data_IF_122313501725
#
_entry.id   IF_122313501725
#
_cell.length_a   1.000
_cell.length_b   1.000
_cell.length_c   1.000
_cell.angle_alpha   90.00
_cell.angle_beta   90.00
_cell.angle_gamma   90.00
#
_symmetry.space_group_name_H-M   'P 1'
#
loop_
_entity.id
_entity.type
_entity.pdbx_description
1 polymer ?
#
# COMPACT_ATOMS: atom_id res chain seq x y z
N UNK A 1 21.71 14.60 -20.97
CA UNK A 1 22.55 13.92 -20.13
C UNK A 1 21.88 12.33 -19.61
N UNK A 2 22.02 10.89 -20.06
CA UNK A 2 21.80 9.57 -19.82
C UNK A 2 21.96 9.54 -18.54
N UNK A 3 21.30 9.59 -17.73
CA UNK A 3 21.34 8.90 -16.12
C UNK A 3 21.38 7.07 -16.83
N UNK A 4 22.92 6.84 -16.23
CA UNK A 4 23.00 5.15 -16.67
C UNK A 4 22.68 4.89 -15.09
N UNK A 5 21.44 4.39 -14.73
CA UNK A 5 21.60 3.78 -13.43
C UNK A 5 21.74 2.04 -14.17
N UNK A 6 22.33 0.92 -13.09
CA UNK A 6 22.73 -0.04 -13.15
C UNK A 6 21.62 -0.48 -12.73
N UNK A 7 21.14 -2.09 -13.27
CA UNK A 7 20.31 -2.60 -12.89
C UNK A 7 21.03 -3.56 -11.54
N UNK A 8 20.65 -3.36 -10.60
CA UNK A 8 20.90 -4.10 -9.46
C UNK A 8 20.50 -5.45 -9.28
N UNK A 9 21.27 -6.67 -9.26
CA UNK A 9 20.51 -7.85 -9.46
C UNK A 9 19.34 -7.35 -8.40
N UNK A 10 18.51 -8.12 -8.66
CA UNK A 10 17.82 -8.43 -7.83
C UNK A 10 18.20 -9.97 -6.78
N UNK A 11 18.75 -9.80 -5.71
CA UNK A 11 19.86 -10.80 -5.81
C UNK A 11 18.72 -11.66 -4.60
N UNK A 12 19.04 -13.28 -5.19
CA UNK A 12 18.61 -14.38 -3.91
C UNK A 12 18.35 -13.43 -2.80
N UNK A 13 18.91 -12.49 -2.17
CA UNK A 13 18.66 -11.87 -0.91
C UNK A 13 17.19 -11.68 0.03
N UNK A 14 16.78 -10.93 -1.46
CA UNK A 14 14.61 -10.92 -0.70
C UNK A 14 14.09 -12.13 -0.54
N UNK A 15 14.65 -13.07 -0.73
CA UNK A 15 13.60 -14.72 -0.51
C UNK A 15 14.60 -15.00 0.45
N UNK A 16 15.82 -14.69 1.01
CA UNK A 16 15.75 -15.33 2.54
C UNK A 16 15.43 -14.34 3.96
N UNK A 17 14.99 -13.90 3.71
CA UNK A 17 14.59 -12.83 4.82
C UNK A 17 12.87 -12.65 4.69
N UNK A 18 12.98 -13.27 6.31
CA UNK A 18 11.29 -13.87 7.00
C UNK A 18 10.64 -12.41 7.06
N UNK A 19 9.63 -12.45 6.03
CA UNK A 19 8.90 -11.15 6.29
C UNK A 19 8.95 -10.73 5.02
N UNK A 20 7.95 -9.18 5.20
CA UNK A 20 7.75 -8.44 4.08
C UNK A 20 7.15 -7.14 4.78
N UNK A 21 7.71 -6.14 3.90
CA UNK A 21 7.83 -4.71 4.43
C UNK A 21 5.98 -3.88 4.51
N UNK A 22 6.11 -3.07 4.99
CA UNK A 22 4.76 -1.98 4.91
C UNK A 22 5.48 -1.04 4.55
N UNK A 23 5.29 -0.48 3.78
CA UNK A 23 5.57 1.09 2.97
C UNK A 23 4.93 2.25 3.22
N UNK A 24 5.24 2.90 4.43
CA UNK A 24 4.47 4.38 4.64
C UNK A 24 4.95 5.66 3.41
N UNK A 25 3.97 5.48 2.85
CA UNK A 25 3.74 6.64 1.42
C UNK A 25 3.14 7.78 2.14
N UNK A 26 4.07 9.18 2.24
CA UNK A 26 3.53 11.00 2.16
C UNK A 26 3.70 11.16 0.91
N UNK A 27 2.55 11.73 0.76
CA UNK A 27 2.39 12.46 -1.01
C UNK A 27 2.22 13.77 -0.76
N UNK A 28 3.44 14.75 -1.15
CA UNK A 28 3.72 16.18 -1.69
C UNK A 28 3.32 16.49 -2.64
N UNK A 29 3.10 18.03 -2.92
CA UNK A 29 2.83 18.55 -4.53
C UNK A 29 3.85 17.63 -5.58
N UNK A 30 4.93 17.30 -5.57
CA UNK A 30 6.00 17.54 -6.35
C UNK A 30 7.09 16.70 -6.05
N UNK A 31 6.55 15.40 -5.09
CA UNK A 31 7.27 14.40 -4.52
C UNK A 31 6.67 13.40 -3.20
N UNK A 32 6.72 12.37 -3.59
CA UNK A 32 6.94 11.06 -2.49
C UNK A 32 8.05 11.31 -1.41
N UNK A 33 7.69 10.62 -0.42
CA UNK A 33 8.63 9.99 0.61
C UNK A 33 8.13 9.41 0.87
N UNK A 34 8.88 7.84 0.65
CA UNK A 34 8.45 6.35 1.09
C UNK A 34 9.18 5.97 2.21
N UNK A 35 8.80 5.34 3.12
CA UNK A 35 9.67 4.46 4.49
C UNK A 35 9.12 3.50 4.48
N UNK A 36 10.37 2.48 4.50
CA UNK A 36 10.18 1.03 4.65
C UNK A 36 10.00 0.29 6.22
N UNK A 37 8.92 -0.39 6.92
CA UNK A 37 9.59 -0.62 7.80
C UNK A 37 9.05 -2.61 7.85
N UNK A 38 9.42 -3.16 9.06
CA UNK A 38 9.06 -4.90 8.60
C UNK A 38 8.18 -4.61 8.82
N UNK A 39 6.69 -5.48 8.19
CA UNK A 39 5.17 -5.14 8.46
C UNK A 39 5.35 -6.34 9.92
N UNK A 40 4.64 -6.87 10.45
CA UNK A 40 4.52 -7.67 11.97
C UNK A 40 3.01 -6.76 12.30
N UNK A 41 2.20 -8.27 12.68
CA UNK A 41 0.55 -8.01 13.54
C UNK A 41 0.32 -7.69 14.29
N UNK A 42 1.86 -7.22 15.63
CA UNK A 42 1.74 -6.63 16.86
C UNK A 42 1.96 -5.26 17.00
N UNK A 43 2.08 -4.60 16.04
CA UNK A 43 2.90 -3.64 15.58
C UNK A 43 3.99 -3.07 16.59
N UNK A 44 4.64 -4.39 17.40
CA UNK A 44 5.93 -4.09 18.58
C UNK A 44 6.93 -4.89 17.96
N UNK A 45 7.81 -4.22 17.20
CA UNK A 45 8.88 -5.05 16.52
C UNK A 45 10.22 -4.62 17.81
N UNK A 46 10.87 -5.97 18.07
CA UNK A 46 12.76 -5.77 18.28
C UNK A 46 13.21 -4.99 17.88
N UNK A 47 14.56 -4.74 18.23
CA UNK A 47 15.30 -3.58 17.38
C UNK A 47 15.70 -4.24 16.49
N UNK A 48 16.59 -5.42 16.49
CA UNK A 48 16.89 -6.29 15.21
C UNK A 48 15.77 -6.45 13.85
N UNK A 49 15.04 -6.07 14.69
CA UNK A 49 13.53 -6.83 13.80
C UNK A 49 13.24 -4.83 12.98
N UNK A 50 13.39 -3.71 13.97
CA UNK A 50 13.41 -2.47 13.42
C UNK A 50 14.33 -1.95 12.58
N UNK A 51 15.51 -2.94 12.67
CA UNK A 51 16.79 -2.39 11.86
C UNK A 51 16.90 -3.38 10.47
N UNK A 52 15.40 -4.07 10.33
CA UNK A 52 15.41 -4.92 8.80
C UNK A 52 14.93 -3.88 7.73
N UNK A 53 15.84 -4.24 6.70
CA UNK A 53 15.66 -3.51 5.16
C UNK A 53 15.62 -4.73 4.40
N UNK A 54 14.42 -4.24 3.65
CA UNK A 54 14.05 -5.39 2.37
C UNK A 54 14.57 -4.48 1.10
N UNK A 55 14.69 -5.22 -0.28
CA UNK A 55 14.32 -5.01 -1.83
C UNK A 55 13.08 -4.83 -1.44
N UNK A 56 12.93 -3.66 -2.04
CA UNK A 56 11.47 -2.98 -2.42
C UNK A 56 11.25 -2.73 -3.86
N UNK A 57 11.10 -3.41 -4.86
CA UNK A 57 10.46 -3.12 -6.25
C UNK A 57 9.41 -2.25 -5.93
N UNK A 58 9.36 -1.52 -6.63
CA UNK A 58 8.17 -0.74 -6.67
C UNK A 58 8.11 0.15 -8.10
N UNK A 59 7.33 0.28 -8.34
CA UNK A 59 5.95 1.31 -9.60
C UNK A 59 5.24 2.08 -9.22
N UNK A 60 5.27 3.02 -10.19
CA UNK A 60 4.31 4.23 -9.97
C UNK A 60 3.26 4.44 -11.01
N UNK A 61 2.18 4.63 -10.59
CA UNK A 61 1.38 4.95 -11.52
C UNK A 61 0.67 7.14 -11.60
N UNK A 62 1.64 7.58 -12.12
CA UNK A 62 1.21 9.32 -12.19
C UNK A 62 0.44 9.53 -13.23
N UNK A 63 -0.51 10.52 -12.97
CA UNK A 63 -1.19 11.01 -13.75
C UNK A 63 -0.64 12.29 -14.68
N UNK A 64 0.15 13.02 -13.73
CA UNK A 64 0.57 14.14 -14.51
C UNK A 64 1.96 14.04 -14.94
N UNK A 65 2.90 12.58 -14.79
CA UNK A 65 3.76 12.18 -15.87
C UNK A 65 2.99 11.91 -17.33
N UNK A 66 3.77 11.33 -18.43
CA UNK A 66 3.73 11.12 -19.73
C UNK A 66 3.01 9.80 -19.86
N UNK A 67 1.75 9.81 -19.23
CA UNK A 67 0.90 8.64 -19.41
C UNK A 67 1.07 7.35 -18.83
N UNK A 68 2.13 7.23 -18.09
CA UNK A 68 2.74 5.97 -17.84
C UNK A 68 2.92 5.68 -16.57
N UNK A 69 3.27 4.64 -16.25
CA UNK A 69 3.55 4.11 -15.14
C UNK A 69 5.06 4.44 -15.07
N UNK A 70 5.25 5.55 -13.99
CA UNK A 70 6.61 5.33 -13.92
C UNK A 70 8.05 3.94 -13.06
N UNK A 71 8.62 3.23 -14.04
CA UNK A 71 9.25 1.82 -13.68
C UNK A 71 10.15 2.42 -12.91
N UNK A 72 10.27 2.68 -11.44
CA UNK A 72 11.89 2.52 -11.02
C UNK A 72 11.90 0.73 -10.74
N UNK A 73 13.28 0.42 -10.31
CA UNK A 73 13.80 -0.72 -10.20
C UNK A 73 13.67 -1.11 -8.82
N UNK A 74 14.04 -0.78 -7.75
CA UNK A 74 13.82 -1.14 -6.24
C UNK A 74 14.59 0.34 -5.41
N UNK A 75 14.08 0.15 -4.11
CA UNK A 75 14.89 0.73 -2.93
C UNK A 75 15.29 -0.20 -1.94
N UNK A 76 16.39 -0.16 -1.69
CA UNK A 76 16.74 -1.19 0.01
C UNK A 76 17.08 0.02 0.85
N UNK A 77 17.09 1.23 0.98
CA UNK A 77 17.29 1.93 1.71
C UNK A 77 15.92 2.19 3.00
N UNK A 78 16.00 2.81 4.09
CA UNK A 78 15.28 2.91 5.53
C UNK A 78 13.88 3.78 4.42
N UNK A 79 14.20 5.10 3.82
CA UNK A 79 13.44 5.74 3.62
C UNK A 79 14.14 6.42 2.19
N UNK A 80 13.38 6.90 1.09
CA UNK A 80 14.03 7.74 -0.17
C UNK A 80 12.79 8.68 -0.67
N UNK A 81 13.15 9.51 -0.82
CA UNK A 81 12.35 11.22 -1.50
C UNK A 81 12.59 10.90 -2.87
N UNK A 82 11.01 10.57 -3.64
CA UNK A 82 10.85 10.15 -5.27
C UNK A 82 10.34 11.55 -5.98
N UNK A 83 10.69 12.10 -6.80
CA UNK A 83 10.21 13.40 -7.20
C UNK A 83 9.56 12.79 -8.34
N UNK A 84 8.23 13.18 -8.05
CA UNK A 84 6.89 12.99 -9.26
C UNK A 84 5.95 13.73 -9.01
N UNK A 85 5.08 13.89 -9.93
CA UNK A 85 3.94 15.12 -9.82
C UNK A 85 2.27 14.39 -10.13
N UNK A 86 1.74 15.21 -9.20
CA UNK A 86 0.14 15.34 -9.25
C UNK A 86 -0.47 13.69 -8.65
N UNK A 87 -1.17 13.15 -9.05
CA UNK A 87 -2.07 11.76 -8.27
C UNK A 87 -0.78 10.76 -7.96
N UNK A 88 -0.88 10.08 -7.36
CA UNK A 88 0.10 8.67 -7.50
C UNK A 88 0.05 7.50 -6.68
N UNK A 89 0.29 6.75 -7.31
CA UNK A 89 0.13 5.13 -6.64
C UNK A 89 1.16 4.11 -6.45
N UNK A 90 1.43 3.91 -5.52
CA UNK A 90 2.87 3.19 -5.86
C UNK A 90 2.09 1.81 -5.39
N UNK A 91 2.98 0.72 -5.97
CA UNK A 91 2.93 -0.14 -6.51
C UNK A 91 1.54 -0.16 -7.13
N UNK A 92 1.92 -0.10 -8.49
CA UNK A 92 0.85 0.12 -9.70
C UNK A 92 0.31 -1.32 -10.19
N UNK A 93 -0.56 -1.64 -10.35
CA UNK A 93 -1.61 -3.31 -10.50
C UNK A 93 -1.04 -4.08 -9.05
N UNK A 94 -0.42 -3.86 -8.01
CA UNK A 94 -0.52 -4.45 -7.27
C UNK A 94 0.35 -5.84 -7.04
N UNK A 95 1.92 -5.50 -7.89
CA UNK A 95 2.64 -6.67 -8.23
C UNK A 95 3.67 -6.90 -7.28
N UNK A 96 4.14 -5.88 -6.31
CA UNK A 96 5.35 -6.00 -5.31
C UNK A 96 4.88 -6.61 -3.99
N UNK A 97 5.63 -7.41 -3.47
CA UNK A 97 5.13 -8.49 -1.98
C UNK A 97 5.89 -7.32 -0.81
N UNK A 98 4.64 -6.72 -0.71
CA UNK A 98 4.83 -5.34 0.01
C UNK A 98 3.44 -5.12 0.74
N UNK A 99 3.52 -4.03 1.41
CA UNK A 99 1.83 -3.47 1.96
C UNK A 99 2.14 -1.61 1.66
N UNK A 100 1.34 -1.39 1.21
CA UNK A 100 1.37 0.34 0.98
C UNK A 100 0.26 0.57 2.08
N UNK A 101 1.12 1.93 2.93
CA UNK A 101 0.13 2.71 4.27
C UNK A 101 0.22 3.72 3.74
N UNK A 102 -0.51 4.48 3.49
CA UNK A 102 -1.03 5.88 2.74
C UNK A 102 -1.41 6.70 4.18
N UNK A 103 -1.51 7.78 4.45
CA UNK A 103 -1.98 9.00 5.11
C UNK A 103 -3.42 8.63 4.77
N UNK A 104 -4.45 9.40 5.67
CA UNK A 104 -5.62 9.03 5.86
C UNK A 104 -5.90 9.80 4.77
N UNK A 105 -5.67 11.01 4.80
CA UNK A 105 -6.11 11.91 3.87
C UNK A 105 -6.17 11.36 2.00
N UNK A 106 -4.57 10.83 2.10
CA UNK A 106 -4.07 10.52 0.47
C UNK A 106 -4.89 9.37 0.30
N UNK A 107 -5.31 8.38 1.18
CA UNK A 107 -5.98 7.04 1.24
C UNK A 107 -7.71 7.32 0.49
N UNK A 108 -8.17 8.85 1.23
CA UNK A 108 -9.33 8.94 0.49
C UNK A 108 -9.06 9.06 -0.72
N UNK A 109 -7.75 9.95 -1.43
CA UNK A 109 -8.20 10.57 -2.39
C UNK A 109 -7.85 9.17 -3.64
N UNK A 110 -7.18 8.26 -3.02
CA UNK A 110 -6.94 6.78 -3.73
C UNK A 110 -8.65 6.19 -4.11
N UNK A 111 -9.07 6.65 -3.11
CA UNK A 111 -10.56 5.77 -3.24
C UNK A 111 -11.25 6.29 -4.19
N UNK A 112 -11.25 7.35 -4.21
CA UNK A 112 -12.29 8.09 -5.14
C UNK A 112 -11.76 8.12 -6.49
N UNK A 113 -10.55 7.48 -6.91
CA UNK A 113 -10.42 7.53 -7.88
C UNK A 113 -10.43 5.83 -8.45
N UNK A 114 -10.62 4.78 -7.41
CA UNK A 114 -10.63 3.69 -7.40
C UNK A 114 -12.44 3.49 -7.95
N UNK A 115 -13.08 4.44 -7.14
CA UNK A 115 -14.51 4.28 -7.14
C UNK A 115 -15.36 4.69 -8.10
N UNK A 116 -14.21 5.70 -8.99
CA UNK A 116 -14.57 6.47 -10.45
C UNK A 116 -14.20 5.11 -11.58
N UNK A 117 -13.73 3.84 -11.74
CA UNK A 117 -13.50 3.00 -12.41
C UNK A 117 -12.15 3.42 -13.12
N UNK A 118 -11.87 4.37 -12.70
CA UNK A 118 -10.82 5.26 -13.04
C UNK A 118 -9.39 4.71 -13.47
N UNK A 119 -8.29 5.64 -13.49
CA UNK A 119 -6.74 4.74 -13.96
C UNK A 119 -6.39 3.87 -13.11
N UNK A 120 -7.16 3.09 -11.89
CA UNK A 120 -6.74 2.22 -11.07
C UNK A 120 -7.21 0.80 -11.41
N UNK A 121 -6.27 -0.12 -12.01
CA UNK A 121 -6.54 -1.51 -12.12
C UNK A 121 -7.74 -2.04 -11.49
N UNK A 122 -8.50 -3.47 -11.70
CA UNK A 122 -9.03 -4.37 -11.26
C UNK A 122 -7.83 -4.41 -9.67
N UNK A 123 -6.86 -5.03 -10.06
CA UNK A 123 -5.71 -5.32 -8.96
C UNK A 123 -5.33 -4.09 -8.08
N UNK A 124 -5.38 -3.14 -8.69
CA UNK A 124 -4.89 -1.97 -7.78
C UNK A 124 -6.14 -1.86 -6.68
N UNK A 125 -7.65 -1.82 -7.62
CA UNK A 125 -8.58 -1.62 -6.21
C UNK A 125 -8.78 -2.90 -5.19
N UNK A 126 -8.17 -3.74 -5.74
CA UNK A 126 -8.34 -5.35 -5.01
C UNK A 126 -7.35 -4.80 -4.06
N UNK A 127 -6.19 -4.96 -4.03
CA UNK A 127 -5.06 -4.20 -3.47
C UNK A 127 -4.93 -3.57 -2.51
N UNK A 128 -5.50 -2.36 -2.28
CA UNK A 128 -5.42 -0.96 -1.88
C UNK A 128 -6.67 -1.41 -0.90
N UNK A 129 -7.69 -2.13 -1.50
CA UNK A 129 -8.74 -2.72 -0.29
C UNK A 129 -7.89 -3.28 0.82
N UNK A 130 -7.15 -4.56 0.12
CA UNK A 130 -6.91 -5.43 0.75
C UNK A 130 -5.47 -5.28 2.13
N UNK A 131 -4.40 -4.26 1.62
CA UNK A 131 -3.66 -3.46 2.57
C UNK A 131 -4.26 -2.21 3.52
N UNK A 132 -5.19 -1.93 3.47
CA UNK A 132 -5.89 -0.86 4.22
C UNK A 132 -6.91 -1.52 5.20
N UNK A 133 -7.57 -2.80 4.64
CA UNK A 133 -7.86 -3.92 5.78
C UNK A 133 -7.05 -3.99 6.97
N UNK A 134 -6.07 -4.98 6.00
CA UNK A 134 -5.17 -5.67 7.13
C UNK A 134 -3.98 -3.98 7.96
N UNK A 135 -3.93 -3.15 7.39
CA UNK A 135 -3.45 -2.32 8.07
C UNK A 135 -4.09 -1.61 9.24
N UNK A 136 -5.50 -1.56 9.05
CA UNK A 136 -6.68 -1.32 9.84
C UNK A 136 -6.98 -2.34 11.12
N UNK A 137 -6.49 -4.12 10.91
CA UNK A 137 -6.80 -4.86 11.77
C UNK A 137 -5.26 -5.03 12.43
N UNK A 138 -4.11 -4.87 11.89
CA UNK A 138 -3.25 -4.57 12.43
C UNK A 138 -2.53 -3.25 13.67
N UNK A 139 -3.30 -2.35 13.70
CA UNK A 139 -3.22 -1.05 14.26
C UNK A 139 -2.18 0.32 13.43
N UNK A 140 -1.96 -0.35 12.20
CA UNK A 140 -1.03 0.56 11.43
C UNK A 140 -2.13 1.47 10.82
N UNK A 141 -3.10 1.21 10.51
CA UNK A 141 -4.26 2.71 10.28
C UNK A 141 -5.36 2.37 11.15
N UNK A 142 -6.52 3.38 11.21
CA UNK A 142 -8.06 3.32 11.89
C UNK A 142 -8.51 2.36 11.26
N UNK A 143 -9.85 1.51 11.39
CA UNK A 143 -10.98 0.86 11.11
C UNK A 143 -11.67 2.08 9.90
N UNK A 144 -11.78 3.17 10.87
CA UNK A 144 -12.49 4.24 10.27
C UNK A 144 -12.13 4.65 9.07
N UNK A 145 -10.90 4.65 8.85
CA UNK A 145 -10.03 5.18 7.46
C UNK A 145 -10.50 3.94 6.50
N UNK A 146 -10.47 3.14 6.29
CA UNK A 146 -10.74 1.77 6.03
C UNK A 146 -12.08 1.34 5.58
N UNK A 147 -13.19 1.83 6.37
CA UNK A 147 -14.51 1.66 6.13
C UNK A 147 -14.85 3.00 5.53
N UNK A 148 -14.19 3.99 5.61
CA UNK A 148 -14.72 5.50 4.94
C UNK A 148 -14.02 5.45 3.09
N UNK A 149 -12.64 4.48 2.96
CA UNK A 149 -12.22 3.98 2.03
C UNK A 149 -13.61 3.24 1.07
N UNK A 150 -13.60 2.05 1.62
CA UNK A 150 -14.97 1.41 1.15
C UNK A 150 -16.45 2.07 0.57
N UNK A 151 -16.85 3.19 1.42
CA UNK A 151 -18.05 4.07 0.44
C UNK A 151 -17.66 4.48 -0.78
N UNK A 152 -16.43 4.41 -1.56
CA UNK A 152 -16.31 4.50 -3.42
C UNK A 152 -16.77 3.56 -3.70
N UNK A 153 -16.62 1.96 -3.42
CA UNK A 153 -17.06 0.87 -3.83
C UNK A 153 -18.34 0.29 -4.57
N UNK A 154 -19.40 1.43 -3.83
CA UNK A 154 -20.64 1.22 -3.94
C UNK A 154 -20.66 0.65 -5.11
N UNK A 155 -20.01 1.09 -6.31
CA UNK A 155 -20.46 0.99 -8.00
C UNK A 155 -19.69 -0.19 -8.62
N UNK A 156 -19.03 -0.81 -7.75
CA UNK A 156 -18.09 -1.76 -8.12
C UNK A 156 -18.61 -3.23 -8.58
N UNK A 157 -18.16 -3.30 -9.79
CA UNK A 157 -18.52 -4.52 -10.94
C UNK A 157 -17.48 -5.52 -10.63
N UNK A 158 -16.12 -5.84 -10.14
CA UNK A 158 -15.40 -6.77 -10.40
C UNK A 158 -15.28 -7.88 -9.21
N UNK A 159 -16.26 -9.02 -9.44
CA UNK A 159 -16.12 -9.96 -8.66
C UNK A 159 -15.13 -9.96 -7.39
N UNK A 160 -13.52 -10.06 -8.05
CA UNK A 160 -12.34 -9.93 -7.52
C UNK A 160 -12.42 -8.90 -5.88
N UNK A 161 -12.93 -7.83 -6.25
CA UNK A 161 -12.58 -6.54 -5.90
C UNK A 161 -13.83 -6.29 -4.54
N UNK A 162 -14.95 -7.07 -4.70
CA UNK A 162 -16.16 -7.29 -4.02
C UNK A 162 -15.68 -8.31 -2.99
N UNK A 163 -15.20 -9.83 -3.61
CA UNK A 163 -14.64 -10.62 -2.72
C UNK A 163 -13.53 -10.10 -1.61
N UNK A 164 -12.92 -9.94 -1.63
CA UNK A 164 -11.82 -9.29 -1.06
C UNK A 164 -12.48 -8.09 -0.13
N UNK A 165 -13.78 -6.98 -0.27
CA UNK A 165 -14.25 -6.35 0.45
C UNK A 165 -15.05 -6.90 1.72
N UNK A 166 -15.82 -8.27 1.39
CA UNK A 166 -16.84 -9.26 1.99
C UNK A 166 -16.01 -9.91 3.18
N UNK A 167 -14.39 -9.99 2.39
CA UNK A 167 -13.84 -11.02 3.55
C UNK A 167 -13.63 -10.79 4.33
N UNK A 168 -13.05 -9.06 4.23
CA UNK A 168 -12.48 -8.24 5.04
C UNK A 168 -13.59 -7.98 6.31
N UNK A 169 -14.70 -7.44 5.70
CA UNK A 169 -15.70 -6.90 6.53
C UNK A 169 -16.51 -8.10 7.41
N UNK A 170 -16.03 -9.28 6.84
CA UNK A 170 -16.35 -10.38 7.72
C UNK A 170 -15.46 -10.23 8.98
N UNK A 171 -14.48 -10.25 8.67
CA UNK A 171 -12.93 -10.26 9.58
C UNK A 171 -13.76 -9.19 10.95
N UNK A 172 -13.57 -8.13 10.51
CA UNK A 172 -13.99 -7.01 10.92
C UNK A 172 -14.77 -7.27 12.28
N UNK A 173 -16.17 -7.83 11.70
CA UNK A 173 -17.53 -8.23 12.46
C UNK A 173 -17.76 -9.37 13.71
N UNK A 174 -16.50 -9.99 12.85
CA UNK A 174 -16.11 -11.40 14.02
C UNK A 174 -14.99 -10.82 14.56
N UNK A 175 -14.37 -9.94 14.69
CA UNK A 175 -13.41 -9.59 15.61
C UNK A 175 -13.92 -8.88 16.99
N UNK A 176 -15.30 -8.24 16.24
CA UNK A 176 -16.17 -7.43 17.37
C UNK A 176 -17.23 -8.13 17.94
N UNK A 177 -17.09 -9.29 17.56
CA UNK A 177 -18.56 -10.38 18.23
C UNK A 177 -18.04 -10.63 19.74
N UNK A 178 -16.66 -10.53 20.18
CA UNK A 178 -16.03 -11.11 21.54
C UNK A 178 -15.56 -9.86 22.14
N UNK A 179 -16.21 -8.32 21.44
CA UNK A 179 -16.09 -7.43 22.33
C UNK A 179 -16.53 -7.51 23.70
N UNK A 180 -15.95 -7.51 24.39
CA UNK A 180 -16.77 -7.20 26.24
C UNK A 180 -17.54 -6.24 25.96
N UNK A 181 -19.09 -6.48 26.40
CA UNK A 181 -19.90 -5.62 27.24
C UNK A 181 -19.53 -4.67 28.21
N UNK A 182 -18.54 -4.32 28.13
CA UNK A 182 -18.15 -3.34 29.43
C UNK A 182 -18.48 -1.79 29.03
N UNK A 183 -19.61 -1.18 29.28
CA UNK A 183 -20.23 0.04 29.26
C UNK A 183 -19.95 0.36 30.66
#
# INVERSE_FOLDING_TARGET
MACFITRKPIATTALSQVGHPVVTVIVSEDSIVIRQDRFLRTRDPLPEEAAMLYPVPFNILSINGPNGVLHDTSFAEREVTIKVEGFVKLNAGHTGLYRTCYSAEYLQKLAEEAGKGGILGVEDRAGLIADAAVLASTGYQKTSDFLQLLTNFSHESQYVVWYIIIIHLGAILRAWTFENQRF
#
